data_IF_393594762926
#
_entry.id   IF_393594762926
#
_cell.length_a   1.000
_cell.length_b   1.000
_cell.length_c   1.000
_cell.angle_alpha   90.00
_cell.angle_beta   90.00
_cell.angle_gamma   90.00
#
_symmetry.space_group_name_H-M   'P 1'
#
loop_
_entity.id
_entity.type
_entity.pdbx_description
1 polymer ?
#
# COMPACT_ATOMS: atom_id res chain seq x y z
N UNK A 1 13.51 -21.11 7.64
CA UNK A 1 12.40 -19.70 7.29
C UNK A 1 11.20 -19.42 8.38
N UNK A 2 11.71 -18.33 9.35
CA UNK A 2 9.96 -18.03 9.74
C UNK A 2 9.50 -16.96 9.00
N UNK A 3 8.19 -16.72 9.46
CA UNK A 3 7.39 -15.99 9.28
C UNK A 3 7.31 -14.96 10.41
N UNK A 4 7.56 -13.91 10.36
CA UNK A 4 7.32 -12.77 11.73
C UNK A 4 6.06 -11.60 11.03
N UNK A 5 4.95 -11.30 11.45
CA UNK A 5 3.97 -10.65 11.03
C UNK A 5 4.68 -9.05 11.78
N UNK A 6 4.64 -8.42 11.01
CA UNK A 6 4.97 -7.11 10.91
C UNK A 6 4.16 -5.91 10.39
N UNK A 7 3.90 -4.83 11.01
CA UNK A 7 3.12 -3.76 10.67
C UNK A 7 3.47 -3.07 9.44
N UNK A 8 2.91 -2.34 8.76
CA UNK A 8 2.54 -1.57 7.67
C UNK A 8 3.79 -0.42 8.07
N UNK A 9 5.39 -0.09 7.93
CA UNK A 9 5.91 1.13 8.44
C UNK A 9 5.91 2.72 8.09
N UNK A 10 4.65 2.77 7.27
CA UNK A 10 4.67 4.18 6.81
C UNK A 10 3.04 3.94 8.28
N UNK A 11 2.16 3.22 8.94
CA UNK A 11 1.19 3.19 10.21
C UNK A 11 2.32 3.68 11.55
N UNK A 12 1.43 4.53 12.11
CA UNK A 12 1.66 5.12 13.15
C UNK A 12 0.34 3.87 14.32
N UNK A 13 1.37 2.66 15.01
CA UNK A 13 1.30 1.71 15.28
C UNK A 13 -0.19 0.98 15.09
N UNK A 14 0.06 0.26 13.36
CA UNK A 14 -1.22 -0.32 13.17
C UNK A 14 -2.24 0.73 12.57
N UNK A 15 -2.66 1.82 12.66
CA UNK A 15 -3.34 2.31 12.39
C UNK A 15 -3.56 2.69 10.94
N UNK A 16 -4.42 2.80 10.48
CA UNK A 16 -4.96 2.80 8.73
C UNK A 16 -4.35 4.03 8.25
N UNK A 17 -3.57 4.26 7.28
CA UNK A 17 -2.58 5.10 6.09
C UNK A 17 -4.12 6.31 5.54
N UNK A 18 -3.98 7.35 5.94
CA UNK A 18 -4.36 7.92 5.18
C UNK A 18 -4.29 8.28 3.71
N UNK A 19 -4.45 8.41 2.20
CA UNK A 19 -4.00 8.90 1.38
C UNK A 19 -4.36 10.08 0.63
N UNK A 20 -3.32 11.03 0.83
CA UNK A 20 -3.23 12.58 0.68
C UNK A 20 -3.21 13.03 -1.08
N UNK A 21 -1.91 12.60 -1.48
CA UNK A 21 -1.52 12.85 -2.67
C UNK A 21 -2.49 12.72 -3.44
N UNK A 22 -2.72 13.48 -5.02
CA UNK A 22 -3.30 13.30 -6.23
C UNK A 22 -2.98 12.92 -7.16
N UNK A 23 -0.99 12.90 -7.50
CA UNK A 23 -0.01 12.65 -8.37
C UNK A 23 1.05 11.91 -7.70
N UNK A 24 2.13 11.03 -8.42
CA UNK A 24 3.22 10.75 -7.90
C UNK A 24 3.94 12.23 -7.18
N UNK A 25 5.07 11.54 -6.31
CA UNK A 25 4.67 10.24 -5.19
C UNK A 25 3.92 10.24 -4.59
N UNK A 26 3.58 9.23 -3.98
CA UNK A 26 2.05 8.82 -2.86
C UNK A 26 2.76 9.34 -1.58
N UNK A 27 1.47 9.22 -0.66
CA UNK A 27 1.74 8.88 0.48
C UNK A 27 2.29 7.35 1.13
N UNK A 28 3.63 7.73 1.98
CA UNK A 28 4.31 6.48 1.84
C UNK A 28 3.61 5.27 2.91
N UNK A 29 3.51 4.60 2.28
CA UNK A 29 2.63 3.00 3.03
C UNK A 29 3.38 2.03 3.67
N UNK A 30 4.81 1.37 3.24
CA UNK A 30 5.51 0.30 4.08
C UNK A 30 6.73 0.65 3.12
N UNK A 31 8.19 0.43 3.76
CA UNK A 31 9.72 0.58 3.06
C UNK A 31 9.96 -0.67 3.44
N UNK A 32 10.07 -1.84 2.49
CA UNK A 32 10.46 -3.64 2.72
C UNK A 32 11.64 -3.24 2.98
N UNK A 33 12.13 -4.23 3.57
CA UNK A 33 13.41 -4.86 4.24
C UNK A 33 14.40 -4.48 3.56
N UNK A 34 15.79 -4.53 3.89
CA UNK A 34 17.48 -4.14 3.42
C UNK A 34 17.82 -5.22 3.12
N UNK A 35 18.31 -5.49 1.70
CA UNK A 35 19.18 -6.20 1.35
C UNK A 35 18.14 -7.30 0.32
N UNK A 36 18.58 -8.63 -0.26
CA UNK A 36 18.28 -9.49 -0.60
C UNK A 36 18.02 -11.32 -0.18
N UNK A 37 18.25 -11.27 1.32
CA UNK A 37 17.97 -12.18 1.79
C UNK A 37 16.62 -12.68 2.39
N UNK A 38 16.25 -11.53 2.64
CA UNK A 38 14.78 -11.48 3.50
C UNK A 38 13.82 -10.31 2.34
N UNK A 39 12.73 -11.31 2.21
CA UNK A 39 11.42 -10.77 1.60
C UNK A 39 10.25 -10.25 2.85
N UNK A 40 9.79 -9.21 2.44
CA UNK A 40 8.43 -8.69 2.78
C UNK A 40 6.78 -8.76 1.74
N UNK A 41 6.03 -9.98 2.60
CA UNK A 41 4.90 -10.40 1.54
C UNK A 41 4.11 -9.86 2.34
N UNK A 42 3.46 -8.16 1.49
CA UNK A 42 2.67 -7.14 1.86
C UNK A 42 1.50 -7.57 1.18
N UNK A 43 0.48 -7.57 2.53
CA UNK A 43 -0.85 -7.08 1.93
C UNK A 43 -1.72 -6.17 2.09
N UNK A 44 -2.44 -5.52 1.60
CA UNK A 44 -3.19 -4.46 1.58
C UNK A 44 -4.55 -4.12 1.35
N UNK A 45 -5.36 -3.41 1.89
CA UNK A 45 -6.58 -3.43 2.06
C UNK A 45 -6.76 -1.69 2.01
N UNK A 46 -8.09 -1.19 1.05
CA UNK A 46 -8.53 0.13 1.02
C UNK A 46 -9.47 0.28 1.70
N UNK A 47 -10.19 1.50 2.55
CA UNK A 47 -11.48 1.49 2.73
C UNK A 47 -11.76 3.12 2.10
N UNK A 48 -13.13 3.07 0.82
CA UNK A 48 -13.85 4.52 0.46
C UNK A 48 -14.56 5.04 1.38
N UNK A 49 -14.20 6.48 2.48
CA UNK A 49 -14.91 7.10 2.62
C UNK A 49 -16.00 8.26 1.89
N UNK A 50 -15.44 8.27 0.72
CA UNK A 50 -16.40 8.96 -0.07
C UNK A 50 -17.58 8.63 -0.87
N UNK A 51 -18.32 9.12 -1.21
CA UNK A 51 -20.26 8.51 -1.76
C UNK A 51 -20.11 8.05 -3.17
N UNK A 52 -18.75 8.62 -4.08
CA UNK A 52 -18.52 8.23 -5.04
C UNK A 52 -16.93 7.32 -5.39
N UNK A 53 -17.27 6.23 -6.63
CA UNK A 53 -16.19 5.42 -6.90
C UNK A 53 -14.62 6.39 -7.14
N UNK A 54 -13.72 5.84 -6.22
CA UNK A 54 -12.37 6.55 -5.91
C UNK A 54 -10.96 5.67 -7.01
N UNK A 55 -10.53 6.31 -8.17
CA UNK A 55 -9.33 5.58 -8.18
C UNK A 55 -7.90 5.77 -7.38
N UNK A 56 -7.56 4.53 -6.70
CA UNK A 56 -6.48 4.57 -6.10
C UNK A 56 -5.13 3.63 -6.75
N UNK A 57 -3.99 4.01 -6.78
CA UNK A 57 -2.89 4.24 -7.28
C UNK A 57 -1.91 3.90 -6.74
N UNK A 58 -1.26 2.40 -6.49
CA UNK A 58 -0.18 2.01 -5.76
C UNK A 58 0.88 1.77 -6.67
N UNK A 59 2.06 2.66 -6.33
CA UNK A 59 3.48 2.42 -6.58
C UNK A 59 4.47 1.80 -5.92
N UNK A 60 4.23 0.61 -6.27
CA UNK A 60 5.14 -0.62 -5.79
C UNK A 60 6.54 -1.05 -6.13
N UNK A 61 7.51 -0.02 -5.50
CA UNK A 61 8.98 -0.85 -5.43
C UNK A 61 9.57 0.33 -6.64
N UNK A 62 8.63 1.04 -6.62
CA UNK A 62 9.16 2.34 -7.82
C UNK A 62 8.08 3.49 -8.27
N UNK A 63 8.19 4.11 -9.13
CA UNK A 63 7.05 5.21 -9.20
C UNK A 63 6.61 5.07 -10.61
N UNK A 64 7.99 4.60 -11.51
CA UNK A 64 8.33 4.55 -13.22
C UNK A 64 6.69 4.18 -13.79
N UNK A 65 5.70 4.96 -14.40
CA UNK A 65 4.28 4.27 -15.41
C UNK A 65 5.00 3.78 -16.56
N UNK A 66 4.51 2.84 -16.98
CA UNK A 66 3.44 1.38 -16.24
C UNK A 66 3.94 0.87 -15.65
N UNK A 67 5.07 0.32 -15.48
CA UNK A 67 6.04 -0.72 -14.84
C UNK A 67 5.68 -1.07 -13.27
N UNK A 68 5.51 0.13 -12.68
CA UNK A 68 5.92 0.31 -10.85
C UNK A 68 4.27 0.52 -10.79
N UNK A 69 3.48 0.92 -11.52
CA UNK A 69 2.02 1.35 -10.78
C UNK A 69 0.51 -0.23 -11.03
N UNK A 70 0.26 -0.23 -9.56
CA UNK A 70 -1.10 -0.91 -9.55
C UNK A 70 -2.33 -0.10 -9.41
N UNK A 71 -3.10 -0.41 -10.94
CA UNK A 71 -3.99 0.98 -10.70
C UNK A 71 -5.72 0.16 -10.01
N UNK A 72 -6.57 0.55 -9.57
CA UNK A 72 -7.59 0.02 -8.66
C UNK A 72 -8.55 0.88 -8.45
N UNK A 73 -9.97 0.77 -9.34
CA UNK A 73 -11.31 1.37 -8.57
C UNK A 73 -11.83 0.99 -7.50
N UNK A 74 -11.17 1.62 -5.74
CA UNK A 74 -12.47 1.37 -5.08
C UNK A 74 -13.60 1.96 -5.05
N UNK A 75 -14.68 1.27 -4.43
CA UNK A 75 -15.94 1.82 -4.84
C UNK A 75 -16.63 2.31 -3.81
N UNK A 76 -17.24 3.10 -3.76
CA UNK A 76 -17.76 4.09 -3.16
C UNK A 76 -18.29 3.43 -1.57
N UNK A 77 -17.74 4.21 -1.02
CA UNK A 77 -18.50 4.11 1.04
C UNK A 77 -18.15 1.83 1.49
N UNK A 78 -17.39 1.61 0.44
CA UNK A 78 -16.28 -0.16 0.87
C UNK A 78 -15.68 -0.01 1.51
N UNK A 79 -16.01 -0.87 2.67
CA UNK A 79 -15.08 -1.45 3.77
C UNK A 79 -14.15 -1.57 3.04
N UNK A 80 -13.17 -2.81 4.01
CA UNK A 80 -12.12 -3.38 3.47
C UNK A 80 -11.72 -4.10 1.86
N UNK A 81 -11.67 -3.09 1.14
CA UNK A 81 -11.43 -3.69 -0.89
C UNK A 81 -10.17 -4.47 -0.52
N UNK A 82 -9.65 -5.46 -0.78
CA UNK A 82 -8.70 -6.11 -1.33
C UNK A 82 -7.53 -5.06 -2.76
N UNK A 83 -6.65 -4.95 -2.08
CA UNK A 83 -5.99 -3.89 -2.94
C UNK A 83 -4.36 -4.68 -3.47
N UNK A 84 -3.74 -5.60 -2.63
CA UNK A 84 -2.47 -6.29 -2.68
C UNK A 84 -2.48 -7.35 -2.00
N UNK A 85 -2.52 -8.50 -3.15
CA UNK A 85 -3.01 -9.59 -2.58
C UNK A 85 -2.09 -10.51 -1.99
N UNK A 86 -1.03 -9.88 -1.47
CA UNK A 86 0.77 -10.69 -0.95
C UNK A 86 1.52 -10.71 -1.95
N UNK A 87 2.16 -9.70 -2.07
CA UNK A 87 3.34 -9.22 -3.17
C UNK A 87 4.19 -9.55 -2.48
N UNK A 88 5.66 -9.46 -2.91
CA UNK A 88 6.85 -9.86 -2.44
C UNK A 88 7.34 -8.27 -2.34
N UNK A 89 8.45 -7.84 -1.65
CA UNK A 89 9.33 -6.87 -2.38
C UNK A 89 9.98 -6.93 -1.21
N UNK A 90 11.53 -5.98 -1.71
CA UNK A 90 12.87 -6.39 -0.52
C UNK A 90 13.57 -5.08 -1.58
N UNK A 91 14.97 -5.07 -1.05
CA UNK A 91 15.93 -3.96 -1.29
C UNK A 91 15.51 -2.30 -0.76
N UNK A 92 14.99 -2.75 0.30
CA UNK A 92 14.46 -0.81 0.94
C UNK A 92 13.70 -0.47 -0.22
N UNK A 93 13.14 -0.82 -1.01
CA UNK A 93 12.30 -0.32 -1.81
C UNK A 93 10.87 -0.15 -1.19
N UNK A 94 10.20 0.85 -1.86
CA UNK A 94 8.88 2.01 -1.27
C UNK A 94 7.57 1.79 -2.00
N UNK A 95 6.46 1.45 -1.02
CA UNK A 95 5.21 1.25 -1.44
C UNK A 95 4.49 2.78 -0.97
N UNK A 96 3.96 3.38 -2.16
CA UNK A 96 3.67 4.41 -1.80
C UNK A 96 1.85 4.41 -2.55
N UNK A 97 1.28 5.45 -2.26
CA UNK A 97 0.20 5.56 -2.64
C UNK A 97 -0.45 6.54 -2.98
N UNK A 98 -1.50 7.40 -4.27
CA UNK A 98 -2.16 8.41 -4.48
C UNK A 98 -3.74 8.02 -4.87
N UNK A 99 -4.28 8.83 -5.07
CA UNK A 99 -5.65 8.54 -5.25
C UNK A 99 -6.59 9.72 -5.84
N UNK A 100 -7.54 9.45 -6.91
CA UNK A 100 -8.18 10.48 -8.01
C UNK A 100 -8.57 11.47 -6.67
N UNK A 101 -8.82 11.33 -5.82
CA UNK A 101 -9.54 12.06 -4.72
C UNK A 101 -8.80 12.12 -3.45
N UNK A 102 -8.41 13.16 -2.97
CA UNK A 102 -7.90 13.12 -1.36
C UNK A 102 -8.42 12.61 -0.45
N UNK A 103 -7.80 12.16 0.62
CA UNK A 103 -8.70 12.33 1.97
C UNK A 103 -9.70 11.30 1.85
N UNK A 104 -10.01 11.14 1.54
CA UNK A 104 -11.36 9.35 1.30
C UNK A 104 -10.83 8.40 1.05
N UNK A 105 -9.28 7.96 0.66
CA UNK A 105 -8.94 6.17 0.89
C UNK A 105 -7.99 6.68 2.22
N UNK A 106 -8.58 5.44 2.85
CA UNK A 106 -7.43 4.80 3.96
C UNK A 106 -7.04 3.64 3.68
N UNK A 107 -5.73 3.33 3.96
CA UNK A 107 -5.01 2.23 3.79
C UNK A 107 -4.59 1.27 4.91
N UNK A 108 -5.00 -0.22 5.09
CA UNK A 108 -4.69 -0.93 6.22
C UNK A 108 -4.20 -2.14 5.95
N UNK A 109 -3.66 -3.07 6.41
CA UNK A 109 -2.80 -4.52 6.34
C UNK A 109 -1.54 -4.54 7.20
N UNK A 110 -1.04 -5.71 6.25
CA UNK A 110 -0.01 -5.92 7.36
C UNK A 110 1.40 -6.88 6.46
N UNK A 111 2.57 -6.81 7.27
CA UNK A 111 3.59 -7.66 5.98
C UNK A 111 4.12 -9.09 6.71
N UNK A 112 3.93 -10.10 6.43
CA UNK A 112 4.66 -11.70 6.37
C UNK A 112 6.17 -11.15 6.24
N UNK A 113 7.17 -11.06 7.02
CA UNK A 113 8.35 -10.75 6.77
C UNK A 113 8.81 -12.19 6.79
N UNK A 114 9.88 -13.01 5.81
CA UNK A 114 10.69 -13.76 5.32
C UNK A 114 11.84 -13.80 5.65
N UNK A 115 12.17 -14.37 6.46
CA UNK A 115 13.49 -14.67 7.24
C UNK A 115 14.41 -16.17 7.17
#
# INVERSE_FOLDING_TARGET
>A
MAYTKVLLSGSTNGRMIKVVPVATAGTLIHTAVAGSSDLDEIHLWAVNSDSLDVKLTIEYGGVASPDDLIEVTVPAEDGLYLIVPGLLLQNSLIVRAFAGTANVIMIGGYVNRIT
#
